data_IF_866930708231
#
_entry.id   IF_866930708231
#
_cell.length_a   1.000
_cell.length_b   1.000
_cell.length_c   1.000
_cell.angle_alpha   90.00
_cell.angle_beta   90.00
_cell.angle_gamma   90.00
#
_symmetry.space_group_name_H-M   'P 1'
#
loop_
_entity.id
_entity.type
_entity.pdbx_description
1 polymer ?
#
# COMPACT_ATOMS: atom_id res chain seq x y z
N UNK A 1 13.23 13.65 -22.96
CA UNK A 1 13.66 12.30 -22.49
C UNK A 1 12.61 10.91 -22.18
N UNK A 2 13.22 9.98 -22.14
CA UNK A 2 12.55 8.56 -22.07
C UNK A 2 13.56 7.73 -21.04
N UNK A 3 12.97 7.39 -20.44
CA UNK A 3 13.36 6.24 -19.70
C UNK A 3 12.81 4.71 -19.66
N UNK A 4 13.17 3.77 -20.03
CA UNK A 4 13.16 2.41 -20.14
C UNK A 4 13.31 1.43 -18.98
N UNK A 5 12.62 0.94 -18.50
CA UNK A 5 12.10 -0.65 -17.88
C UNK A 5 12.23 -2.02 -18.28
N UNK A 6 13.36 -2.44 -17.94
CA UNK A 6 13.43 -3.85 -18.84
C UNK A 6 13.51 -4.98 -17.65
N UNK A 7 12.53 -6.13 -17.73
CA UNK A 7 12.91 -7.30 -16.99
C UNK A 7 14.35 -7.89 -17.46
N UNK A 8 14.93 -8.22 -15.85
CA UNK A 8 15.82 -8.53 -15.94
C UNK A 8 16.19 -10.38 -16.57
N UNK A 9 15.57 -10.70 -16.12
CA UNK A 9 15.53 -12.34 -16.19
C UNK A 9 15.06 -12.83 -17.83
N UNK A 10 13.99 -12.34 -18.29
CA UNK A 10 13.93 -11.99 -19.84
C UNK A 10 14.49 -11.49 -20.66
N UNK A 11 14.84 -10.30 -20.64
CA UNK A 11 15.29 -8.88 -21.50
C UNK A 11 13.99 -8.20 -21.88
N UNK A 12 12.65 -8.48 -21.71
CA UNK A 12 11.22 -7.53 -21.81
C UNK A 12 11.49 -6.27 -21.64
N UNK A 13 10.98 -5.51 -22.71
CA UNK A 13 10.67 -3.95 -21.95
C UNK A 13 9.51 -4.02 -21.45
N UNK A 14 9.10 -3.69 -20.08
CA UNK A 14 7.79 -3.71 -19.21
C UNK A 14 7.61 -2.39 -19.63
N UNK A 15 7.95 -1.20 -19.51
CA UNK A 15 7.59 0.10 -19.51
C UNK A 15 8.20 1.09 -20.08
N UNK A 16 7.90 2.69 -20.74
CA UNK A 16 8.50 3.54 -21.10
C UNK A 16 8.37 4.73 -20.16
N UNK A 17 8.59 5.38 -19.51
CA UNK A 17 8.23 6.74 -18.87
C UNK A 17 8.65 7.97 -19.68
N UNK A 18 8.19 8.87 -20.32
CA UNK A 18 8.54 10.12 -20.84
C UNK A 18 8.55 11.17 -19.77
N UNK A 19 9.65 11.85 -19.91
CA UNK A 19 10.05 13.12 -18.87
C UNK A 19 9.68 14.14 -20.21
N UNK A 20 10.02 15.35 -19.30
CA UNK A 20 9.62 16.47 -20.15
C UNK A 20 10.47 16.78 -21.54
N UNK A 21 9.34 16.68 -22.53
CA UNK A 21 9.85 17.10 -24.02
C UNK A 21 11.22 18.17 -24.30
N UNK A 22 11.70 17.73 -24.87
CA UNK A 22 13.45 18.71 -25.70
C UNK A 22 14.16 18.95 -24.78
N UNK A 23 14.10 18.04 -23.08
CA UNK A 23 15.18 17.81 -22.17
C UNK A 23 15.74 16.71 -22.26
N UNK A 24 17.11 17.06 -21.68
CA UNK A 24 18.02 15.79 -22.12
C UNK A 24 18.13 15.30 -20.56
N UNK A 25 18.18 14.33 -19.98
CA UNK A 25 18.16 13.36 -19.04
C UNK A 25 19.68 13.52 -18.18
N UNK A 26 20.05 14.11 -17.27
CA UNK A 26 21.66 14.09 -16.98
C UNK A 26 21.65 13.19 -15.45
N UNK A 27 21.08 13.01 -14.78
CA UNK A 27 21.22 12.08 -13.38
C UNK A 27 19.96 10.86 -13.62
N UNK A 28 20.13 9.68 -12.96
CA UNK A 28 18.53 8.85 -13.30
C UNK A 28 19.31 7.99 -11.42
N UNK A 29 18.12 7.78 -10.83
CA UNK A 29 18.44 6.83 -9.44
C UNK A 29 16.91 6.43 -9.21
N UNK A 30 17.14 5.35 -8.25
CA UNK A 30 15.78 4.72 -7.87
C UNK A 30 16.34 4.14 -6.61
N UNK A 31 14.56 4.40 -6.02
CA UNK A 31 15.09 3.90 -4.09
C UNK A 31 15.28 2.43 -4.05
N UNK A 32 16.30 2.12 -3.16
CA UNK A 32 16.53 0.77 -2.85
C UNK A 32 15.55 -0.28 -2.33
N UNK A 33 14.32 0.24 -1.97
CA UNK A 33 13.87 -0.52 -1.37
C UNK A 33 12.24 -0.15 -1.56
N UNK A 34 11.48 0.84 -2.42
CA UNK A 34 10.61 1.13 -2.85
C UNK A 34 10.40 1.61 -4.28
N UNK A 35 9.37 1.02 -4.95
CA UNK A 35 9.26 1.35 -6.50
C UNK A 35 9.23 2.74 -6.69
N UNK A 36 10.04 3.39 -6.87
CA UNK A 36 10.25 4.81 -6.86
C UNK A 36 11.59 5.56 -7.79
N UNK A 37 11.50 6.07 -8.49
CA UNK A 37 12.60 6.33 -9.49
C UNK A 37 12.38 7.85 -9.96
N UNK A 38 13.87 8.40 -9.26
CA UNK A 38 14.01 10.29 -9.27
C UNK A 38 15.28 10.29 -10.87
N UNK A 39 14.69 11.32 -11.28
CA UNK A 39 15.40 12.00 -13.08
C UNK A 39 15.35 13.15 -12.63
N UNK A 40 16.76 13.70 -13.01
CA UNK A 40 17.22 15.13 -13.61
C UNK A 40 17.03 15.43 -14.57
N UNK A 41 16.41 16.28 -15.42
CA UNK A 41 16.16 16.99 -16.40
C UNK A 41 16.01 18.32 -16.49
N UNK A 42 16.56 19.61 -17.18
CA UNK A 42 16.62 20.82 -17.27
C UNK A 42 16.45 21.89 -16.00
N UNK A 43 17.04 21.30 -14.95
CA UNK A 43 17.20 21.73 -13.72
C UNK A 43 15.85 21.32 -12.18
N UNK A 44 14.96 20.63 -12.88
CA UNK A 44 13.76 19.83 -11.92
C UNK A 44 14.26 18.39 -11.59
N UNK A 45 13.97 18.14 -10.95
CA UNK A 45 13.73 16.56 -10.19
C UNK A 45 12.22 16.02 -10.20
N UNK A 46 12.53 15.14 -11.21
CA UNK A 46 10.52 14.64 -11.33
C UNK A 46 10.50 13.26 -10.95
N UNK A 47 10.15 12.67 -9.49
CA UNK A 47 9.69 11.53 -9.02
C UNK A 47 8.25 11.11 -10.05
N UNK A 48 8.67 9.60 -9.66
CA UNK A 48 8.16 8.71 -10.71
C UNK A 48 7.79 7.53 -10.12
N UNK A 49 6.59 6.98 -9.70
CA UNK A 49 5.63 6.36 -8.34
C UNK A 49 4.48 5.62 -8.97
N UNK A 50 4.40 4.50 -8.74
CA UNK A 50 3.25 3.57 -9.27
C UNK A 50 2.06 4.44 -8.43
N UNK A 51 0.88 5.09 -9.49
CA UNK A 51 -0.29 5.43 -8.49
C UNK A 51 -1.10 4.50 -7.32
N UNK A 52 -1.37 4.59 -6.71
CA UNK A 52 -2.16 3.92 -5.66
C UNK A 52 -3.35 4.02 -5.83
N UNK A 53 -4.30 3.69 -6.07
CA UNK A 53 -5.58 4.09 -6.19
C UNK A 53 -6.54 3.86 -4.77
N UNK A 54 -7.25 4.93 -4.36
CA UNK A 54 -7.88 5.12 -3.01
C UNK A 54 -8.60 3.78 -2.74
N UNK A 55 -8.16 2.99 -2.01
CA UNK A 55 -8.75 1.87 -1.64
C UNK A 55 -10.14 2.14 -0.03
N UNK A 56 -11.13 2.07 -0.70
CA UNK A 56 -12.19 3.20 0.30
C UNK A 56 -12.91 2.03 1.10
N UNK A 57 -12.19 0.55 1.15
CA UNK A 57 -12.53 -0.14 2.03
C UNK A 57 -11.57 0.45 3.24
N UNK A 58 -10.35 1.03 3.50
CA UNK A 58 -9.48 1.73 4.30
C UNK A 58 -10.16 2.58 5.14
N UNK A 59 -11.78 2.77 5.05
CA UNK A 59 -12.48 4.02 6.31
C UNK A 59 -13.67 2.83 6.65
N UNK A 60 -13.69 1.98 6.36
CA UNK A 60 -14.96 0.71 7.06
C UNK A 60 -13.92 -0.41 7.08
N UNK A 61 -13.85 -1.01 8.07
CA UNK A 61 -13.43 -2.40 7.91
C UNK A 61 -14.22 -3.22 7.49
N UNK A 62 -15.26 -3.37 7.66
CA UNK A 62 -16.48 -4.56 7.03
C UNK A 62 -16.83 -3.62 5.87
N UNK A 63 -16.18 -2.99 4.94
CA UNK A 63 -16.68 -2.14 3.38
C UNK A 63 -15.66 -3.18 3.21
N UNK A 64 -16.14 -3.59 1.81
CA UNK A 64 -15.41 -4.18 0.67
C UNK A 64 -15.92 -3.97 -0.23
N UNK A 65 -14.42 -2.74 -1.28
CA UNK A 65 -15.28 -2.58 -2.96
C UNK A 65 -15.29 -3.77 -3.66
N UNK A 66 -16.14 -3.68 -4.40
CA UNK A 66 -16.67 -4.74 -5.37
C UNK A 66 -16.04 -3.87 -6.78
N UNK A 67 -14.95 -4.52 -7.74
CA UNK A 67 -14.99 -4.66 -8.94
C UNK A 67 -16.31 -4.56 -9.95
N UNK A 68 -17.01 -5.92 -9.78
CA UNK A 68 -17.80 -5.81 -10.41
C UNK A 68 -19.19 -6.44 -9.30
N UNK A 69 -20.42 -6.49 -9.95
CA UNK A 69 -21.63 -6.90 -8.68
C UNK A 69 -21.69 -8.52 -8.58
N UNK A 70 -21.55 -8.45 -7.59
CA UNK A 70 -21.98 -10.27 -6.84
C UNK A 70 -23.01 -10.21 -6.61
N UNK A 71 -23.81 -11.58 -6.55
CA UNK A 71 -24.90 -11.66 -6.05
C UNK A 71 -24.56 -12.06 -4.56
N UNK A 72 -25.95 -11.49 -3.75
CA UNK A 72 -26.05 -11.85 -2.60
C UNK A 72 -26.69 -13.29 -2.06
N UNK A 73 -26.33 -14.00 -1.31
CA UNK A 73 -26.57 -14.98 -0.71
C UNK A 73 -26.76 -15.03 0.43
N UNK A 74 -28.06 -14.54 0.82
CA UNK A 74 -28.33 -14.33 2.30
C UNK A 74 -28.18 -16.02 2.99
N UNK A 75 -27.95 -15.55 4.26
CA UNK A 75 -27.83 -16.48 5.23
C UNK A 75 -29.21 -16.93 5.79
N UNK A 76 -29.78 -18.33 5.90
CA UNK A 76 -31.13 -18.27 6.69
C UNK A 76 -31.65 -17.53 7.71
N UNK A 77 -30.45 -17.67 8.56
CA UNK A 77 -30.23 -16.76 9.96
C UNK A 77 -30.22 -15.39 9.88
N UNK A 78 -30.14 -14.46 8.83
CA UNK A 78 -29.85 -13.11 8.97
C UNK A 78 -31.02 -12.26 9.38
N UNK A 79 -31.73 -12.62 9.11
CA UNK A 79 -33.21 -12.46 9.51
C UNK A 79 -33.70 -12.66 11.00
N UNK A 80 -33.34 -13.54 11.42
CA UNK A 80 -33.84 -14.30 12.95
C UNK A 80 -33.30 -13.35 13.92
N UNK A 81 -34.48 -13.09 15.09
CA UNK A 81 -33.83 -12.89 16.22
C UNK A 81 -33.42 -13.21 17.34
N UNK A 82 -33.43 -14.69 17.67
CA UNK A 82 -33.03 -15.53 18.01
C UNK A 82 -32.17 -16.38 17.21
N UNK A 83 -30.94 -16.33 17.21
CA UNK A 83 -30.55 -17.84 16.38
C UNK A 83 -30.59 -18.84 17.01
N UNK A 84 -31.20 -19.27 16.62
CA UNK A 84 -31.97 -21.45 17.29
C UNK A 84 -30.58 -22.17 16.95
N UNK A 85 -30.04 -22.26 15.63
CA UNK A 85 -29.00 -22.99 15.60
C UNK A 85 -27.82 -22.78 16.40
N UNK A 86 -27.96 -21.45 16.91
CA UNK A 86 -26.59 -21.31 17.92
C UNK A 86 -26.11 -22.73 18.30
N UNK A 87 -24.83 -23.67 18.04
CA UNK A 87 -24.69 -24.13 18.87
C UNK A 87 -24.62 -23.42 20.53
N UNK A 88 -25.37 -24.45 21.46
CA UNK A 88 -25.52 -23.99 23.17
C UNK A 88 -24.05 -24.23 23.25
N UNK A 89 -23.04 -22.96 23.48
CA UNK A 89 -21.71 -23.14 24.06
C UNK A 89 -22.14 -23.69 25.30
N UNK A 90 -22.16 -24.43 25.32
CA UNK A 90 -22.65 -25.54 26.83
C UNK A 90 -21.32 -25.11 28.16
N UNK A 91 -22.40 -24.29 28.59
CA UNK A 91 -22.05 -23.45 30.21
C UNK A 91 -21.19 -24.80 31.01
N UNK A 92 -20.34 -25.51 30.51
CA UNK A 92 -19.25 -26.35 31.65
C UNK A 92 -18.12 -25.81 31.49
N UNK A 93 -17.05 -25.97 32.60
CA UNK A 93 -15.75 -25.89 32.41
C UNK A 93 -14.73 -25.38 31.29
N UNK A 94 -14.68 -24.21 31.51
CA UNK A 94 -13.33 -23.30 32.82
C UNK A 94 -13.60 -21.72 32.47
N UNK A 95 -14.21 -21.51 33.56
CA UNK A 95 -13.85 -19.94 34.15
C UNK A 95 -12.80 -19.24 33.76
N UNK A 96 -12.14 -18.54 33.43
CA UNK A 96 -10.89 -17.31 33.53
C UNK A 96 -9.91 -18.25 32.75
N UNK A 97 -9.95 -18.24 31.58
CA UNK A 97 -8.68 -18.42 30.16
C UNK A 97 -9.17 -17.43 29.32
N UNK A 98 -8.91 -16.23 29.91
CA UNK A 98 -8.82 -14.97 28.47
C UNK A 98 -8.47 -15.96 27.27
N UNK A 99 -9.59 -15.86 26.09
CA UNK A 99 -9.05 -16.43 24.59
C UNK A 99 -8.28 -15.24 23.94
N UNK A 100 -8.21 -14.65 24.28
CA UNK A 100 -7.25 -13.06 23.96
C UNK A 100 -5.84 -13.03 25.17
N UNK A 101 -5.47 -13.68 25.72
CA UNK A 101 -3.84 -14.00 26.28
C UNK A 101 -2.74 -14.59 25.41
N UNK A 102 -2.61 -13.65 24.22
CA UNK A 102 -1.58 -13.95 23.02
C UNK A 102 -0.43 -12.59 23.95
N UNK A 103 0.64 -13.30 23.42
CA UNK A 103 1.71 -12.04 24.47
C UNK A 103 2.31 -11.75 23.06
N UNK A 104 2.12 -10.62 22.89
CA UNK A 104 2.15 -9.44 22.12
C UNK A 104 3.44 -8.67 22.52
N UNK A 105 4.34 -8.58 21.35
CA UNK A 105 5.62 -7.70 21.79
C UNK A 105 5.64 -6.84 21.47
N UNK A 106 5.62 -5.27 22.00
CA UNK A 106 5.49 -4.16 21.26
C UNK A 106 6.90 -3.19 20.74
N UNK A 107 7.87 -3.80 21.62
CA UNK A 107 9.51 -3.26 22.05
C UNK A 107 10.25 -3.71 21.01
N UNK A 108 10.38 -5.32 20.02
CA UNK A 108 10.90 -5.84 19.17
C UNK A 108 10.73 -4.97 18.19
N UNK A 109 11.61 -4.63 17.46
CA UNK A 109 11.23 -4.81 15.78
C UNK A 109 12.02 -5.27 14.73
N UNK A 110 11.04 -5.26 13.76
CA UNK A 110 11.90 -6.05 12.86
C UNK A 110 12.97 -5.43 12.29
N UNK A 111 14.19 -6.09 12.40
CA UNK A 111 15.01 -5.22 11.36
C UNK A 111 15.02 -5.09 9.67
N UNK A 112 15.21 -3.74 9.58
CA UNK A 112 14.53 -3.68 7.93
C UNK A 112 15.78 -4.80 7.27
N UNK A 113 15.78 -4.98 6.02
CA UNK A 113 16.66 -5.73 4.99
C UNK A 113 17.71 -5.55 4.92
N UNK A 114 17.74 -4.00 4.89
CA UNK A 114 18.96 -3.46 4.62
C UNK A 114 18.95 -2.28 5.74
N UNK A 115 20.02 -2.70 6.88
CA UNK A 115 20.51 -2.11 7.87
C UNK A 115 21.65 -2.84 7.63
N UNK A 116 22.70 -1.97 7.17
CA UNK A 116 24.06 -2.39 7.19
C UNK A 116 25.03 -3.22 8.81
N UNK A 117 25.61 -4.33 8.93
CA UNK A 117 25.84 -4.91 9.90
C UNK A 117 26.62 -4.43 10.68
N UNK A 118 27.18 -2.81 10.22
CA UNK A 118 28.27 -1.97 11.17
C UNK A 118 27.28 -0.94 11.67
N UNK A 119 25.90 -0.63 11.78
CA UNK A 119 25.38 0.29 12.31
C UNK A 119 25.16 -0.08 13.46
N UNK A 120 25.50 0.01 14.96
CA UNK A 120 24.96 -0.09 16.32
C UNK A 120 23.38 0.31 16.46
N UNK A 121 22.35 -0.42 16.33
CA UNK A 121 20.76 -0.99 16.04
C UNK A 121 20.15 0.03 16.67
N UNK A 122 20.69 1.46 16.86
CA UNK A 122 19.99 2.77 17.99
C UNK A 122 19.44 3.83 17.27
N UNK A 123 19.82 3.91 16.11
CA UNK A 123 19.89 5.07 15.07
C UNK A 123 18.98 4.29 13.79
N UNK A 124 17.25 3.99 13.63
CA UNK A 124 16.24 4.27 12.87
C UNK A 124 16.28 5.58 11.85
N UNK A 125 17.15 5.44 11.25
CA UNK A 125 17.45 6.75 10.07
C UNK A 125 15.55 6.46 8.91
N UNK A 126 14.36 6.48 9.32
CA UNK A 126 13.99 6.33 8.64
C UNK A 126 13.68 7.71 7.60
N UNK A 127 14.26 7.76 6.48
CA UNK A 127 14.12 8.44 5.03
C UNK A 127 12.63 8.34 4.22
N UNK A 128 11.55 8.62 5.11
CA UNK A 128 10.37 8.51 4.71
C UNK A 128 10.17 9.61 4.30
N UNK A 129 10.50 10.23 3.05
CA UNK A 129 10.46 10.89 2.07
C UNK A 129 8.73 11.07 2.07
N UNK A 130 7.84 11.08 2.40
CA UNK A 130 6.38 11.07 2.58
C UNK A 130 5.62 11.67 1.26
N UNK A 131 5.79 11.36 -0.02
CA UNK A 131 5.30 11.95 -0.95
C UNK A 131 3.77 12.07 -0.69
N UNK A 132 3.17 13.23 -0.28
CA UNK A 132 1.84 13.99 0.09
C UNK A 132 1.07 13.87 -1.28
N UNK A 133 0.26 13.35 -1.53
CA UNK A 133 -0.33 13.72 -3.23
C UNK A 133 -0.72 15.00 -3.30
N UNK A 134 -0.19 15.59 -4.42
CA UNK A 134 -0.72 16.84 -4.43
C UNK A 134 -1.92 16.87 -5.59
N UNK A 135 -3.09 17.38 -5.31
CA UNK A 135 -4.47 17.65 -5.44
C UNK A 135 -3.83 18.11 -7.00
N UNK A 136 -4.52 17.63 -8.18
CA UNK A 136 -4.21 18.49 -9.52
C UNK A 136 -5.92 19.01 -9.73
N UNK A 137 -6.01 20.24 -9.12
CA UNK A 137 -7.22 20.68 -9.68
C UNK A 137 -7.28 21.41 -11.49
N UNK A 138 -7.94 20.54 -12.17
CA UNK A 138 -8.05 20.95 -13.10
C UNK A 138 -9.15 21.70 -12.92
N UNK A 139 -9.40 23.20 -13.28
CA UNK A 139 -10.20 24.09 -13.42
C UNK A 139 -10.15 23.62 -14.94
N UNK A 140 -11.32 23.43 -15.58
CA UNK A 140 -11.97 23.57 -17.22
C UNK A 140 -13.28 23.64 -16.72
N UNK A 141 -13.26 25.12 -16.42
CA UNK A 141 -14.86 25.99 -16.32
C UNK A 141 -15.79 25.56 -17.39
N UNK A 142 -16.55 24.38 -17.27
CA UNK A 142 -17.81 24.29 -17.94
C UNK A 142 -18.23 25.63 -18.75
N UNK A 143 -18.10 25.50 -19.88
CA UNK A 143 -18.75 26.39 -20.84
C UNK A 143 -19.76 25.88 -21.88
N UNK A 144 -20.67 26.02 -21.58
CA UNK A 144 -22.43 25.68 -21.77
C UNK A 144 -22.66 24.66 -22.22
#
# INVERSE_FOLDING_TARGET
HSIFIWERNTGGLVKIINGTKGEILKYLTCHPIRPIIYSVSGGLISVWNNSFPECWSAYAPNFKELEENIEYEEQENEFDIEDEDKPLLSHQSDVNTPKYSEHVDILSFEKPIYCSSDEDGNEIHINAMSIVGEEIFNDKEDSI
#
